data_IF_747587133197
#
_entry.id   IF_747587133197
#
_cell.length_a   1.000
_cell.length_b   1.000
_cell.length_c   1.000
_cell.angle_alpha   90.00
_cell.angle_beta   90.00
_cell.angle_gamma   90.00
#
_symmetry.space_group_name_H-M   'P 1'
#
loop_
_entity.id
_entity.type
_entity.pdbx_description
1 polymer ?
#
# COMPACT_ATOMS: atom_id res chain seq x y z
N UNK A 1 -7.66 8.28 -21.03
CA UNK A 1 -7.91 9.44 -21.61
C UNK A 1 -6.63 9.60 -22.92
N UNK A 2 -6.08 8.74 -23.03
CA UNK A 2 -4.99 9.17 -24.12
C UNK A 2 -3.99 10.31 -23.66
N UNK A 3 -4.14 10.68 -22.52
CA UNK A 3 -2.29 11.34 -22.08
C UNK A 3 -2.19 11.53 -20.82
N UNK A 4 -1.15 11.89 -20.59
CA UNK A 4 -0.58 12.35 -19.14
C UNK A 4 -1.13 12.92 -18.27
N UNK A 5 -1.76 12.71 -17.33
CA UNK A 5 -2.50 13.15 -16.07
C UNK A 5 -1.76 13.89 -15.14
N UNK A 6 -0.59 14.21 -15.11
CA UNK A 6 0.04 15.12 -14.31
C UNK A 6 0.28 14.11 -12.80
N UNK A 7 0.17 12.71 -12.80
CA UNK A 7 0.51 11.79 -11.78
C UNK A 7 1.51 10.82 -11.89
N UNK A 8 2.06 10.15 -10.91
CA UNK A 8 3.14 9.16 -11.34
C UNK A 8 2.33 7.99 -10.86
N UNK A 9 1.33 7.94 -9.79
CA UNK A 9 0.32 7.27 -9.30
C UNK A 9 -1.25 7.74 -9.42
N UNK A 10 -1.87 7.55 -10.25
CA UNK A 10 -3.18 8.24 -10.37
C UNK A 10 -3.74 7.22 -9.15
N UNK A 11 -3.69 6.31 -9.64
CA UNK A 11 -4.50 5.35 -8.43
C UNK A 11 -4.81 5.76 -6.74
N UNK A 12 -3.09 6.17 -6.68
CA UNK A 12 -3.14 6.09 -5.26
C UNK A 12 -3.45 7.63 -4.90
N UNK A 13 -3.62 8.96 -5.89
CA UNK A 13 -4.75 9.84 -5.92
C UNK A 13 -5.91 9.35 -6.02
N UNK A 14 -6.34 8.80 -6.24
CA UNK A 14 -8.33 8.63 -6.85
C UNK A 14 -8.62 7.57 -4.89
N UNK A 15 -7.75 7.09 -4.06
CA UNK A 15 -7.88 6.58 -3.13
C UNK A 15 -7.51 8.04 -1.88
N UNK A 16 -6.70 8.76 -2.29
CA UNK A 16 -7.25 9.91 -1.12
C UNK A 16 -8.82 10.32 -0.82
N UNK A 17 -9.51 10.57 -2.18
CA UNK A 17 -11.36 11.15 -2.37
C UNK A 17 -11.87 9.77 -2.20
N UNK A 18 -11.76 8.28 -2.28
CA UNK A 18 -12.64 7.91 -2.64
C UNK A 18 -14.00 7.77 -1.23
N UNK A 19 -13.21 7.45 0.17
CA UNK A 19 -14.11 7.91 1.06
C UNK A 19 -13.57 7.66 2.52
N UNK A 20 -13.34 8.89 2.93
CA UNK A 20 -12.52 9.46 3.97
C UNK A 20 -12.66 8.18 5.13
N UNK A 21 -13.89 8.04 5.49
CA UNK A 21 -14.37 7.33 6.23
C UNK A 21 -13.29 5.50 6.22
N UNK A 22 -13.05 5.14 5.53
CA UNK A 22 -12.74 4.07 5.06
C UNK A 22 -11.00 3.72 4.84
N UNK A 23 -11.03 5.08 3.53
CA UNK A 23 -9.41 5.06 2.40
C UNK A 23 -8.06 5.88 3.26
N UNK A 24 -7.13 5.36 2.91
CA UNK A 24 -5.71 6.33 3.01
C UNK A 24 -5.55 5.80 4.41
N UNK A 25 -4.68 6.90 5.48
CA UNK A 25 -3.81 6.73 6.88
C UNK A 25 -5.05 6.39 7.86
N UNK A 26 -4.85 5.65 8.93
CA UNK A 26 -6.08 4.86 9.72
C UNK A 26 -6.59 6.35 10.67
N UNK A 27 -4.89 7.38 10.50
CA UNK A 27 -5.61 8.85 11.69
C UNK A 27 -4.04 9.22 12.65
N UNK A 28 -4.60 10.27 13.28
CA UNK A 28 -3.20 10.67 14.04
C UNK A 28 -3.40 9.81 15.32
N UNK A 29 -4.61 9.46 16.10
CA UNK A 29 -4.99 8.77 16.91
C UNK A 29 -4.24 7.31 17.08
N UNK A 30 -4.18 6.37 16.15
CA UNK A 30 -3.78 5.52 15.67
C UNK A 30 -2.25 5.72 15.36
N UNK A 31 -1.84 6.35 14.59
CA UNK A 31 0.25 6.42 14.35
C UNK A 31 0.59 6.71 15.71
N UNK A 32 -0.09 7.31 16.63
CA UNK A 32 0.57 7.63 18.06
C UNK A 32 0.49 6.93 19.17
N UNK A 33 -0.25 5.84 18.74
CA UNK A 33 -0.19 4.63 19.71
C UNK A 33 -0.92 3.45 19.06
N UNK A 34 -0.22 2.79 17.94
CA UNK A 34 -0.87 1.33 17.12
C UNK A 34 -0.63 0.39 18.80
N UNK A 35 -1.89 0.08 18.17
CA UNK A 35 -2.42 -1.21 18.76
C UNK A 35 -3.47 -2.09 18.31
N UNK A 36 -4.09 -3.26 18.77
CA UNK A 36 -5.48 -4.25 18.10
C UNK A 36 -6.35 -3.09 18.81
N UNK A 37 -6.06 -2.93 19.95
CA UNK A 37 -7.37 -2.09 20.56
C UNK A 37 -7.55 -0.92 20.02
N UNK A 38 -6.78 0.39 19.33
CA UNK A 38 -6.50 1.25 18.56
C UNK A 38 -7.27 0.85 17.46
N UNK A 39 -7.01 0.23 16.45
CA UNK A 39 -7.53 -0.35 15.10
C UNK A 39 -8.91 -0.95 15.70
N UNK A 40 -9.12 -1.13 16.72
CA UNK A 40 -10.59 -2.08 16.56
C UNK A 40 -11.54 -1.11 16.77
N UNK A 41 -11.22 0.34 17.74
CA UNK A 41 -11.62 1.47 17.80
C UNK A 41 -11.82 2.08 16.83
N UNK A 42 -11.11 2.50 16.11
CA UNK A 42 -11.44 3.20 14.45
C UNK A 42 -12.41 2.32 13.53
N UNK A 43 -12.01 1.14 13.47
CA UNK A 43 -13.11 -0.18 13.18
C UNK A 43 -14.63 0.28 13.00
N UNK A 44 -14.47 0.39 14.50
CA UNK A 44 -15.88 0.41 15.30
C UNK A 44 -16.77 1.75 14.69
N UNK A 45 -16.14 2.30 14.47
CA UNK A 45 -15.96 3.90 13.61
C UNK A 45 -16.56 3.80 12.51
N UNK A 46 -15.72 2.91 12.04
CA UNK A 46 -16.53 3.11 10.07
C UNK A 46 -17.65 3.11 10.25
N UNK A 47 -18.33 3.67 8.73
CA UNK A 47 -19.38 3.02 8.89
C UNK A 47 -19.51 1.97 7.67
N UNK A 48 -20.70 1.30 8.13
CA UNK A 48 -21.09 -0.06 7.71
C UNK A 48 -21.29 -0.29 6.84
N UNK A 49 -21.15 -0.83 5.70
CA UNK A 49 -22.23 -1.05 4.43
C UNK A 49 -23.51 -1.67 4.68
N UNK A 50 -23.40 -3.06 4.48
CA UNK A 50 -24.74 -4.07 4.54
C UNK A 50 -23.97 -5.13 5.62
N UNK A 51 -25.30 -5.84 5.97
CA UNK A 51 -25.17 -7.45 6.63
C UNK A 51 -25.08 -8.60 5.49
N UNK A 52 -25.21 -9.74 5.35
CA UNK A 52 -25.25 -10.84 4.98
C UNK A 52 -26.64 -11.72 5.91
N UNK A 53 -27.84 -11.96 5.01
CA UNK A 53 -28.97 -12.70 6.13
C UNK A 53 -28.83 -13.59 4.89
N UNK A 54 -29.09 -14.82 5.23
CA UNK A 54 -29.88 -15.89 4.32
C UNK A 54 -29.99 -15.65 2.52
N UNK A 55 -28.93 -15.03 2.68
CA UNK A 55 -27.71 -15.03 1.70
C UNK A 55 -28.23 -13.78 0.46
N UNK A 56 -28.80 -12.95 1.39
CA UNK A 56 -29.20 -11.84 0.96
C UNK A 56 -28.40 -10.40 1.85
N UNK A 57 -28.33 -9.39 0.71
CA UNK A 57 -27.32 -8.26 0.88
C UNK A 57 -28.15 -7.44 1.44
N UNK A 58 -28.20 -6.73 3.01
CA UNK A 58 -29.01 -5.74 3.48
C UNK A 58 -28.09 -5.04 3.63
N UNK A 59 -28.83 -3.72 3.08
CA UNK A 59 -27.76 -2.51 3.47
C UNK A 59 -27.89 -1.99 4.67
N UNK A 60 -26.90 -1.57 5.08
CA UNK A 60 -27.06 -0.69 6.37
C UNK A 60 -27.24 0.96 6.36
N UNK A 61 -28.02 1.22 6.20
CA UNK A 61 -27.75 2.78 6.27
C UNK A 61 -27.41 3.84 7.23
N UNK A 62 -26.68 4.89 7.16
CA UNK A 62 -26.39 5.58 8.11
C UNK A 62 -25.87 5.22 9.66
N UNK A 63 -25.25 4.23 9.66
CA UNK A 63 -24.67 3.19 10.85
C UNK A 63 -23.19 3.56 11.03
N UNK A 64 -22.66 3.64 12.45
CA UNK A 64 -21.52 2.81 12.32
C UNK A 64 -21.52 1.45 12.66
N UNK A 65 -20.43 0.66 12.74
CA UNK A 65 -20.75 -1.08 12.84
C UNK A 65 -21.10 -0.85 14.81
N UNK A 66 -20.41 0.23 15.57
CA UNK A 66 -20.62 0.01 17.36
C UNK A 66 -22.40 0.58 16.75
N UNK A 67 -22.54 1.08 16.37
CA UNK A 67 -24.08 1.49 16.50
C UNK A 67 -24.90 0.22 15.77
N UNK A 68 -24.74 -0.28 15.37
CA UNK A 68 -25.04 -1.53 14.82
C UNK A 68 -25.02 -2.65 15.65
N UNK A 69 -23.83 -2.81 15.91
CA UNK A 69 -23.57 -3.46 17.71
C UNK A 69 -24.41 -3.50 18.83
N UNK A 70 -24.49 -2.61 19.22
CA UNK A 70 -25.22 -1.80 20.02
C UNK A 70 -26.88 -2.22 19.59
N UNK A 71 -27.17 -1.88 19.04
CA UNK A 71 -28.85 -1.95 18.68
C UNK A 71 -29.22 -2.80 17.60
N UNK A 72 -28.56 -3.32 16.92
CA UNK A 72 -28.65 -4.06 16.08
C UNK A 72 -29.80 -2.95 14.83
N UNK A 73 -30.08 -3.61 13.54
CA UNK A 73 -30.73 -3.10 12.75
C UNK A 73 -31.71 -4.29 11.55
N UNK A 74 -32.68 -3.79 11.89
CA UNK A 74 -34.10 -4.41 11.35
C UNK A 74 -34.56 -6.06 12.03
N UNK A 75 -33.81 -6.00 13.47
CA UNK A 75 -34.31 -7.04 13.96
C UNK A 75 -33.03 -8.28 14.04
N UNK A 76 -31.81 -7.73 13.34
CA UNK A 76 -30.56 -8.63 13.15
C UNK A 76 -29.55 -8.28 14.19
N UNK A 77 -28.93 -8.74 14.90
CA UNK A 77 -27.89 -8.59 15.85
C UNK A 77 -26.76 -8.97 14.99
N UNK A 78 -25.34 -8.16 15.64
CA UNK A 78 -24.05 -8.68 15.15
C UNK A 78 -23.65 -9.46 15.33
N UNK A 79 -22.62 -10.08 14.44
CA UNK A 79 -22.02 -11.30 14.66
C UNK A 79 -20.88 -11.31 14.43
N UNK A 80 -19.94 -12.30 14.18
CA UNK A 80 -18.57 -12.66 13.58
C UNK A 80 -18.29 -12.21 12.19
N UNK A 81 -19.58 -12.94 11.64
CA UNK A 81 -19.24 -13.06 9.92
C UNK A 81 -19.85 -11.37 9.63
N UNK A 82 -20.44 -10.47 10.28
CA UNK A 82 -20.87 -8.85 10.38
C UNK A 82 -19.34 -8.12 10.51
N UNK A 83 -18.85 -8.60 11.34
CA UNK A 83 -16.96 -8.11 11.87
C UNK A 83 -16.11 -8.46 10.68
N UNK A 84 -16.37 -9.77 10.56
CA UNK A 84 -15.27 -9.66 9.56
C UNK A 84 -15.47 -9.08 7.75
N UNK A 85 -17.02 -9.38 7.34
CA UNK A 85 -17.42 -8.28 6.62
C UNK A 85 -17.07 -6.85 6.56
N UNK A 86 -17.79 -5.93 7.64
CA UNK A 86 -17.21 -5.05 8.20
C UNK A 86 -15.61 -4.88 7.64
N UNK A 87 -15.08 -5.46 8.50
CA UNK A 87 -13.59 -5.03 8.08
C UNK A 87 -12.88 -5.57 6.71
N UNK A 88 -13.86 -6.09 5.70
CA UNK A 88 -13.46 -6.56 4.29
C UNK A 88 -13.72 -5.37 3.85
N UNK A 89 -14.49 -4.16 4.04
CA UNK A 89 -14.91 -3.31 3.62
C UNK A 89 -13.73 -1.74 3.96
N UNK A 90 -13.11 -2.26 4.86
CA UNK A 90 -12.43 -1.17 5.38
C UNK A 90 -11.25 -0.75 4.49
N UNK A 91 -10.73 0.37 3.25
CA UNK A 91 -9.79 -0.18 2.59
C UNK A 91 -8.50 1.62 2.62
N UNK A 92 -7.75 1.23 3.54
CA UNK A 92 -6.57 1.90 4.11
C UNK A 92 -5.27 1.29 3.74
N UNK A 93 -4.41 2.43 3.78
CA UNK A 93 -3.29 1.71 2.48
C UNK A 93 -2.54 0.47 3.28
N UNK A 94 -2.46 0.59 4.68
CA UNK A 94 -2.70 -1.42 5.69
C UNK A 94 -4.06 -1.72 6.17
N UNK A 95 -4.23 -2.54 6.21
CA UNK A 95 -5.24 -3.22 6.77
C UNK A 95 -5.27 -4.34 7.53
N UNK A 96 -5.57 -4.24 8.71
CA UNK A 96 -5.44 -5.60 9.99
C UNK A 96 -6.33 -5.90 9.97
N UNK A 97 -6.65 -7.47 9.34
CA UNK A 97 -7.47 -8.68 9.82
C UNK A 97 -7.24 -9.87 10.81
N UNK A 98 -6.86 -10.88 10.49
CA UNK A 98 -6.23 -12.10 11.01
C UNK A 98 -4.56 -11.72 10.74
N UNK A 99 -4.65 -11.16 9.22
CA UNK A 99 -3.81 -10.43 8.96
C UNK A 99 -3.60 -9.56 8.23
N UNK A 100 -2.04 -9.02 7.95
CA UNK A 100 -2.07 -7.89 7.46
C UNK A 100 -1.52 -7.34 5.83
N UNK A 101 -2.90 -6.59 5.81
CA UNK A 101 -2.28 -6.50 4.15
C UNK A 101 -2.05 -5.13 4.07
N UNK A 102 -0.88 -5.56 2.76
CA UNK A 102 -0.49 -3.83 1.92
C UNK A 102 -0.58 -3.27 0.39
N UNK A 103 -1.21 -2.71 0.63
CA UNK A 103 -2.67 -2.35 -0.24
C UNK A 103 -2.16 -0.67 -1.34
N UNK A 104 -0.73 -0.38 -1.14
CA UNK A 104 -0.85 0.84 -1.33
C UNK A 104 0.07 0.78 -2.75
N UNK A 105 0.71 -0.42 -3.24
CA UNK A 105 1.35 -0.43 -4.06
C UNK A 105 0.68 -0.78 -5.76
N UNK A 106 0.88 -0.08 -6.97
CA UNK A 106 0.38 -0.10 -8.16
C UNK A 106 0.54 -1.30 -8.88
N UNK A 107 0.08 -1.97 -9.72
CA UNK A 107 -0.39 -3.00 -10.32
C UNK A 107 1.39 -3.05 -11.46
N UNK A 108 2.12 -4.25 -11.30
CA UNK A 108 3.50 -4.24 -12.25
C UNK A 108 3.38 -4.94 -13.58
N UNK A 109 3.96 -4.78 -14.21
CA UNK A 109 4.74 -5.77 -14.97
C UNK A 109 5.21 -6.87 -14.23
N UNK A 110 5.23 -8.20 -15.39
CA UNK A 110 5.73 -9.58 -14.42
C UNK A 110 6.48 -9.63 -13.54
N UNK A 111 7.92 -9.21 -14.51
CA UNK A 111 8.93 -9.23 -14.30
C UNK A 111 9.77 -8.04 -12.91
N UNK A 112 8.19 -7.08 -12.38
CA UNK A 112 8.30 -6.47 -11.30
C UNK A 112 7.73 -7.24 -10.16
N UNK A 113 6.49 -7.70 -10.61
CA UNK A 113 5.31 -8.24 -9.46
C UNK A 113 6.35 -9.34 -8.11
N UNK A 114 7.21 -9.78 -8.50
CA UNK A 114 7.70 -10.72 -7.02
C UNK A 114 8.44 -9.85 -6.15
N UNK A 115 8.90 -8.33 -7.33
CA UNK A 115 9.74 -7.54 -6.60
C UNK A 115 9.22 -6.71 -5.31
N UNK A 116 7.79 -6.54 -5.37
CA UNK A 116 6.71 -6.16 -4.61
C UNK A 116 6.68 -6.84 -3.11
N UNK A 117 6.73 -8.07 -3.66
CA UNK A 117 6.67 -9.31 -2.74
C UNK A 117 7.82 -9.47 -1.60
N UNK A 118 9.20 -9.17 -2.35
CA UNK A 118 10.03 -9.32 -1.80
C UNK A 118 10.46 -8.37 -1.28
N UNK A 119 10.24 -7.22 -1.45
CA UNK A 119 10.45 -5.70 -0.56
C UNK A 119 9.94 -6.20 0.60
N UNK A 120 8.82 -6.25 0.82
CA UNK A 120 7.78 -6.39 1.72
C UNK A 120 8.10 -7.64 3.08
N UNK A 121 8.94 -8.77 2.17
CA UNK A 121 9.08 -9.84 3.14
C UNK A 121 10.53 -9.67 3.88
N UNK A 122 11.30 -9.05 2.87
CA UNK A 122 12.96 -8.84 3.60
C UNK A 122 12.64 -7.83 4.65
N UNK A 123 11.93 -7.12 4.28
CA UNK A 123 11.62 -6.08 5.44
C UNK A 123 10.87 -6.83 6.86
N UNK A 124 9.53 -6.89 6.52
CA UNK A 124 8.63 -7.45 7.66
C UNK A 124 8.90 -9.02 8.15
N UNK A 125 9.61 -9.97 7.18
CA UNK A 125 9.86 -11.58 7.95
C UNK A 125 11.66 -11.44 8.61
N UNK A 126 12.32 -10.34 9.19
CA UNK A 126 13.70 -10.55 9.40
C UNK A 126 13.80 -9.08 10.57
N UNK A 127 13.61 -9.20 11.94
CA UNK A 127 13.73 -8.62 13.05
C UNK A 127 14.62 -7.46 13.27
N UNK A 128 16.11 -7.64 12.34
CA UNK A 128 16.94 -6.66 12.17
C UNK A 128 16.87 -5.67 10.78
N UNK A 129 16.05 -6.10 10.06
CA UNK A 129 15.53 -5.28 9.00
C UNK A 129 14.27 -4.42 9.50
N UNK A 130 13.02 -4.90 10.48
CA UNK A 130 12.62 -4.45 11.16
C UNK A 130 12.88 -2.98 12.45
N UNK A 131 14.07 -3.48 12.69
CA UNK A 131 14.65 -2.66 13.83
C UNK A 131 15.75 -1.43 12.94
N UNK A 132 16.03 -1.65 11.44
CA UNK A 132 16.71 -0.99 11.00
C UNK A 132 15.42 0.35 10.34
N UNK A 133 14.70 -0.22 9.73
CA UNK A 133 13.43 0.46 9.24
C UNK A 133 12.77 1.92 10.54
N UNK A 134 12.56 1.04 11.02
CA UNK A 134 12.39 1.91 12.48
C UNK A 134 12.96 2.69 12.50
N UNK A 135 14.78 2.80 12.59
CA UNK A 135 15.74 3.63 13.11
C UNK A 135 15.52 4.90 12.13
N UNK A 136 15.53 3.97 10.65
CA UNK A 136 15.42 5.04 9.34
C UNK A 136 14.13 6.40 10.15
N UNK A 137 13.01 5.81 10.30
CA UNK A 137 11.14 6.43 10.10
C UNK A 137 11.31 6.87 11.63
N UNK A 138 12.49 6.87 12.60
CA UNK A 138 12.30 7.72 14.13
C UNK A 138 12.21 9.04 13.54
N UNK A 139 11.41 9.46 14.74
CA UNK A 139 11.00 11.07 15.17
C UNK A 139 10.01 11.34 14.32
N UNK A 140 9.38 10.42 12.32
CA UNK A 140 8.47 11.22 11.87
C UNK A 140 7.04 11.69 12.52
N UNK A 141 6.80 12.81 12.32
CA UNK A 141 5.41 12.90 13.04
C UNK A 141 4.34 12.53 12.08
N UNK A 142 2.84 12.64 12.34
CA UNK A 142 2.05 12.94 11.87
C UNK A 142 1.80 13.78 10.38
N UNK A 143 1.95 14.58 10.61
CA UNK A 143 1.69 15.75 9.59
C UNK A 143 2.71 15.76 8.40
N UNK A 144 3.96 15.12 9.08
CA UNK A 144 5.27 14.35 7.77
C UNK A 144 4.56 13.51 7.13
N UNK A 145 4.08 12.58 8.25
CA UNK A 145 3.65 11.59 6.97
C UNK A 145 2.18 11.41 5.97
N UNK A 146 1.63 12.32 6.95
CA UNK A 146 0.59 12.67 5.94
C UNK A 146 0.41 13.85 4.51
N UNK A 147 1.40 14.78 4.97
CA UNK A 147 1.63 15.59 3.55
C UNK A 147 2.26 14.43 3.07
N UNK A 148 3.16 13.98 2.93
CA UNK A 148 4.22 12.72 2.10
C UNK A 148 3.00 12.24 1.06
N UNK A 149 2.13 11.24 1.82
CA UNK A 149 1.23 10.36 1.45
C UNK A 149 0.39 11.65 0.23
N UNK A 150 0.38 12.62 0.38
CA UNK A 150 -0.69 13.33 -0.51
C UNK A 150 0.06 13.66 -1.70
N UNK A 151 1.84 13.92 -1.40
CA UNK A 151 2.50 14.13 -2.46
C UNK A 151 3.12 12.91 -3.08
N UNK A 152 3.50 11.97 -2.36
CA UNK A 152 3.95 10.86 -3.01
C UNK A 152 3.03 10.45 -4.84
N UNK A 153 2.15 10.78 -4.60
CA UNK A 153 1.15 10.06 -6.00
C UNK A 153 1.63 11.14 -7.09
N UNK A 154 2.19 12.62 -6.91
CA UNK A 154 2.73 13.80 -7.72
C UNK A 154 3.63 13.49 -8.14
N UNK A 155 5.02 13.62 -7.30
CA UNK A 155 6.44 13.53 -7.01
C UNK A 155 7.00 12.40 -7.16
N UNK A 156 6.45 11.06 -6.62
CA UNK A 156 7.34 10.19 -6.39
C UNK A 156 8.42 10.07 -5.75
N UNK A 157 9.43 9.22 -6.61
CA UNK A 157 10.80 9.27 -5.53
C UNK A 157 11.21 10.67 -5.49
N UNK A 158 11.03 12.13 -5.88
CA UNK A 158 11.08 13.25 -6.04
C UNK A 158 10.61 14.01 -4.90
N UNK A 159 9.87 13.32 -4.40
CA UNK A 159 9.05 14.07 -2.53
C UNK A 159 10.21 13.96 -1.98
N UNK A 160 10.42 15.11 -1.06
CA UNK A 160 11.78 15.03 0.20
C UNK A 160 10.16 14.55 1.51
N UNK A 161 11.13 13.86 2.62
CA UNK A 161 10.49 13.88 3.83
C UNK A 161 12.09 14.02 4.64
N UNK A 162 11.48 15.23 5.32
CA UNK A 162 12.10 15.73 6.28
C UNK A 162 13.84 16.63 5.23
N UNK A 163 13.68 17.35 3.92
CA UNK A 163 14.50 17.61 3.06
C UNK A 163 15.51 16.18 2.66
N UNK A 164 14.98 15.10 3.15
CA UNK A 164 15.81 14.07 2.41
C UNK A 164 14.67 13.40 0.58
N UNK A 165 15.56 13.33 -0.34
CA UNK A 165 14.63 12.85 -1.36
C UNK A 165 14.19 11.47 -0.50
N UNK A 166 12.93 11.20 -1.33
CA UNK A 166 12.38 9.52 -1.20
C UNK A 166 13.02 8.73 -2.01
N UNK A 167 13.93 9.12 -2.95
CA UNK A 167 14.80 8.36 -3.16
C UNK A 167 16.15 7.90 -2.60
N UNK A 168 16.42 8.71 -2.30
CA UNK A 168 17.54 8.08 -1.03
C UNK A 168 17.00 7.18 0.09
N UNK A 169 15.79 7.52 0.51
CA UNK A 169 15.08 6.38 1.61
C UNK A 169 14.62 5.90 0.94
N UNK A 170 14.13 5.16 -0.22
CA UNK A 170 13.75 3.90 -1.17
C UNK A 170 15.36 3.39 -1.43
N UNK A 171 16.65 3.54 -1.82
CA UNK A 171 17.51 3.10 -1.70
C UNK A 171 17.96 2.37 -0.63
N UNK A 172 17.60 2.84 0.37
CA UNK A 172 18.11 2.26 1.53
C UNK A 172 17.17 1.10 2.35
N UNK A 173 16.21 1.84 1.89
CA UNK A 173 14.82 0.65 2.21
C UNK A 173 15.15 -1.15 1.43
N UNK A 174 15.32 -0.38 0.56
CA UNK A 174 15.78 -1.81 -0.73
C UNK A 174 17.23 -2.09 -0.21
N UNK A 175 18.11 -2.10 0.19
CA UNK A 175 19.25 -2.40 0.71
C UNK A 175 19.09 -3.15 2.22
N UNK A 176 18.14 -2.87 3.01
CA UNK A 176 17.68 -3.07 3.91
C UNK A 176 17.25 -4.36 3.23
N UNK A 177 15.94 -4.17 2.67
CA UNK A 177 15.31 -5.47 2.43
C UNK A 177 16.27 -6.80 1.63
N UNK A 178 17.20 -6.09 0.87
CA UNK A 178 18.04 -7.66 0.29
C UNK A 178 18.60 -8.05 1.38
N UNK A 179 19.40 -7.19 2.43
CA UNK A 179 20.00 -8.04 3.92
C UNK A 179 19.29 -8.86 4.57
N UNK A 180 17.86 -8.53 4.40
CA UNK A 180 16.81 -9.08 5.47
C UNK A 180 16.30 -10.36 4.54
N UNK A 181 16.42 -10.61 3.60
CA UNK A 181 16.30 -11.74 2.64
C UNK A 181 17.49 -12.59 2.27
N UNK A 182 18.71 -12.17 2.59
CA UNK A 182 19.75 -12.71 2.37
C UNK A 182 20.15 -13.54 3.82
N UNK A 183 19.70 -12.88 4.92
CA UNK A 183 19.49 -13.56 6.27
C UNK A 183 18.51 -14.86 6.57
N UNK A 184 17.31 -14.76 5.60
CA UNK A 184 16.38 -16.01 5.46
C UNK A 184 17.08 -17.22 5.14
N UNK A 185 18.08 -16.81 4.20
CA UNK A 185 18.96 -18.60 3.73
C UNK A 185 17.75 -19.04 2.85
N UNK A 186 16.73 -18.72 2.02
CA UNK A 186 15.34 -19.41 1.47
C UNK A 186 15.81 -19.36 0.14
N UNK A 187 15.83 -20.86 -0.73
CA UNK A 187 16.50 -20.60 -1.83
C UNK A 187 15.46 -21.60 -2.38
N UNK A 188 15.72 -21.87 -4.27
CA UNK A 188 14.91 -22.47 -4.41
C UNK A 188 15.05 -23.38 -4.74
N UNK A 189 14.35 -24.61 -5.81
CA UNK A 189 14.41 -25.73 -6.06
C UNK A 189 16.26 -25.60 -6.96
N UNK A 190 16.52 -24.78 -7.68
CA UNK A 190 17.93 -24.84 -8.54
C UNK A 190 18.78 -23.83 -7.41
N UNK A 191 18.79 -23.68 -6.06
CA UNK A 191 19.68 -23.43 -5.27
C UNK A 191 19.79 -21.90 -5.33
N UNK A 192 19.09 -21.04 -5.95
CA UNK A 192 18.74 -19.12 -6.34
C UNK A 192 18.36 -19.13 -4.89
N UNK A 193 18.88 -18.01 -4.55
CA UNK A 193 18.05 -17.20 -3.37
C UNK A 193 17.28 -16.44 -3.67
N UNK A 194 16.35 -16.12 -2.93
CA UNK A 194 14.98 -15.28 -3.43
C UNK A 194 15.24 -13.84 -3.17
N UNK A 195 16.52 -13.08 -2.77
CA UNK A 195 17.28 -11.89 -3.19
C UNK A 195 16.92 -11.66 -4.67
N UNK A 196 17.09 -12.42 -5.54
CA UNK A 196 17.24 -12.13 -7.00
C UNK A 196 16.07 -11.39 -7.50
N UNK A 197 15.11 -11.83 -6.49
CA UNK A 197 13.60 -11.13 -6.47
C UNK A 197 13.69 -9.83 -6.88
N UNK A 198 14.77 -9.17 -5.98
CA UNK A 198 14.87 -7.70 -5.96
C UNK A 198 15.66 -6.85 -7.47
N UNK A 199 16.46 -7.76 -7.65
CA UNK A 199 17.52 -7.41 -9.07
C UNK A 199 16.20 -6.30 -9.52
N UNK A 200 15.43 -6.49 -10.47
CA UNK A 200 14.70 -4.99 -11.10
C UNK A 200 14.27 -4.11 -10.50
N UNK A 201 14.10 -4.18 -9.49
CA UNK A 201 12.99 -3.01 -8.49
C UNK A 201 14.92 -2.32 -8.32
N UNK A 202 16.09 -2.71 -7.90
CA UNK A 202 17.05 -2.14 -7.62
C UNK A 202 17.94 -1.30 -8.83
N UNK A 203 17.59 -2.25 -10.16
CA UNK A 203 18.17 -1.82 -11.35
C UNK A 203 17.26 -0.16 -11.52
N UNK A 204 15.79 -0.52 -11.27
CA UNK A 204 15.27 0.54 -11.93
C UNK A 204 15.34 1.53 -10.78
N UNK A 205 15.78 1.74 -9.40
CA UNK A 205 15.71 2.55 -8.35
C UNK A 205 16.97 2.85 -7.76
N UNK A 206 18.16 2.18 -7.97
CA UNK A 206 19.56 2.54 -7.54
C UNK A 206 20.36 2.84 -8.83
N UNK A 207 20.10 2.39 -10.18
CA UNK A 207 20.75 2.55 -11.05
C UNK A 207 20.07 3.73 -11.91
N UNK A 208 18.65 3.09 -12.28
CA UNK A 208 18.47 4.46 -13.19
C UNK A 208 17.70 5.93 -12.50
N UNK A 209 17.16 5.61 -11.13
CA UNK A 209 16.58 6.64 -10.00
C UNK A 209 15.26 6.83 -10.52
N UNK A 210 14.51 5.84 -11.11
CA UNK A 210 13.37 5.85 -12.23
C UNK A 210 12.18 4.92 -11.44
N UNK A 211 11.09 5.62 -11.02
CA UNK A 211 10.07 4.83 -11.06
C UNK A 211 9.17 4.21 -12.04
N UNK A 212 8.40 3.28 -11.98
CA UNK A 212 7.87 2.91 -13.86
C UNK A 212 6.95 3.29 -14.36
N UNK A 213 6.43 4.24 -13.83
CA UNK A 213 6.01 6.03 -14.14
C UNK A 213 6.60 6.41 -15.20
N UNK A 214 7.97 7.28 -14.79
CA UNK A 214 8.64 8.13 -15.68
C UNK A 214 9.02 7.08 -16.41
N UNK A 215 9.28 5.84 -16.42
CA UNK A 215 9.80 4.92 -17.59
C UNK A 215 8.54 4.92 -18.42
N UNK A 216 7.19 5.43 -18.58
CA UNK A 216 6.18 4.88 -19.24
C UNK A 216 5.92 6.61 -19.82
N UNK A 217 6.23 7.61 -19.12
CA UNK A 217 6.14 9.03 -19.05
C UNK A 217 7.03 9.40 -20.47
N UNK A 218 8.92 8.84 -19.91
CA UNK A 218 9.88 8.92 -21.03
C UNK A 218 9.63 8.07 -22.28
N UNK A 219 9.10 6.84 -22.08
CA UNK A 219 8.92 6.04 -23.59
C UNK A 219 7.84 6.75 -24.67
N UNK A 220 6.42 7.21 -24.15
CA UNK A 220 5.72 7.76 -24.14
C UNK A 220 6.30 9.55 -24.72
N UNK A 221 6.85 9.87 -24.44
CA UNK A 221 7.33 11.49 -25.18
C UNK A 221 8.30 11.02 -26.26
N UNK A 222 9.01 9.54 -26.19
CA UNK A 222 10.09 9.37 -27.32
C UNK A 222 9.73 8.41 -27.76
N UNK A 223 10.07 7.38 -28.21
CA UNK A 223 10.58 6.18 -28.85
C UNK A 223 8.82 5.47 -29.18
N UNK A 224 7.80 5.82 -28.27
CA UNK A 224 6.18 5.49 -28.58
C UNK A 224 5.74 6.45 -29.32
N UNK A 225 5.87 7.63 -29.49
CA UNK A 225 5.56 8.91 -30.02
C UNK A 225 4.28 8.81 -29.81
N UNK A 226 3.59 8.87 -28.53
CA UNK A 226 2.21 8.94 -27.70
C UNK A 226 1.41 8.14 -28.73
N UNK A 227 1.94 6.69 -28.94
CA UNK A 227 1.11 5.40 -29.20
C UNK A 227 0.66 4.88 -28.33
N UNK A 228 -0.67 4.77 -27.88
CA UNK A 228 -1.72 4.05 -27.21
C UNK A 228 -1.19 2.42 -27.18
N UNK A 229 -0.86 1.93 -28.93
CA UNK A 229 -0.92 0.84 -28.96
C UNK A 229 0.58 0.23 -28.11
N UNK A 230 1.56 0.96 -27.98
CA UNK A 230 3.06 0.90 -27.83
C UNK A 230 2.92 0.79 -26.49
N UNK A 231 1.74 1.56 -25.48
CA UNK A 231 1.71 1.63 -24.35
C UNK A 231 0.54 0.37 -23.83
N UNK A 232 0.25 -0.31 -24.66
CA UNK A 232 -0.48 -1.11 -24.16
C UNK A 232 0.57 -2.88 -24.08
N UNK A 233 1.30 -2.50 -25.92
CA UNK A 233 2.22 -3.70 -25.56
C UNK A 233 3.47 -3.61 -24.40
N UNK A 234 3.85 -2.61 -23.84
CA UNK A 234 4.82 -2.59 -22.91
C UNK A 234 3.81 -2.97 -21.69
N UNK A 235 3.09 -2.79 -21.26
CA UNK A 235 2.40 -3.17 -20.53
C UNK A 235 1.40 -4.22 -20.40
N UNK A 236 1.13 -5.11 -21.39
CA UNK A 236 0.49 -6.49 -21.17
C UNK A 236 1.62 -7.52 -20.62
N UNK A 237 0.88 -8.15 -20.41
CA UNK A 237 1.66 -9.89 -19.81
C UNK A 237 2.24 -11.10 -21.15
#
# INVERSE_FOLDING_TARGET
EGKINGFLSERAHIWNYTDSARSGLIGERFFSNPSFSSYVDYALQVPIFFIIRDEQWIEVKKKTFSEYFEKGYQGHRANWDDWELHLSTIFTEVRVKSYIELRCTDCQRAQLTPAVVAAWKGILYNQEAITAVSSLMKGLSWVELHNLYFTVPREGLKAKLKGVRLLDIAKELLKISYSGLKEQRQFSQDGEDESVHLEPIMELIIEDEMCPAEIIIKNWNSSWHRSINKLIEYSSY
#
